data_IF_250636779720
#
_entry.id   IF_250636779720
#
_cell.length_a   1.000
_cell.length_b   1.000
_cell.length_c   1.000
_cell.angle_alpha   90.00
_cell.angle_beta   90.00
_cell.angle_gamma   90.00
#
_symmetry.space_group_name_H-M   'P 1'
#
loop_
_entity.id
_entity.type
_entity.pdbx_description
1 polymer ?
#
# COMPACT_ATOMS: atom_id res chain seq x y z
N UNK A 1 -6.53 3.28 -34.40
CA UNK A 1 -6.18 4.74 -34.22
C UNK A 1 -5.85 4.32 -33.00
N UNK A 2 -4.95 4.31 -31.84
CA UNK A 2 -5.27 4.77 -30.20
C UNK A 2 -5.77 6.17 -30.72
N UNK A 3 -6.58 7.11 -30.60
CA UNK A 3 -7.49 7.90 -29.61
C UNK A 3 -6.28 8.73 -29.23
N UNK A 4 -5.60 10.00 -29.39
CA UNK A 4 -4.72 11.14 -29.17
C UNK A 4 -5.23 11.26 -27.52
N UNK A 5 -4.05 10.80 -26.66
CA UNK A 5 -4.61 11.01 -24.90
C UNK A 5 -4.64 12.75 -24.84
N UNK A 6 -6.09 12.61 -24.48
CA UNK A 6 -6.57 14.26 -24.59
C UNK A 6 -5.80 14.94 -23.49
N UNK A 7 -5.83 16.41 -24.34
CA UNK A 7 -5.12 17.71 -23.33
C UNK A 7 -6.29 17.93 -22.10
N UNK A 8 -5.97 18.23 -21.07
CA UNK A 8 -5.94 18.53 -20.16
C UNK A 8 -5.12 20.24 -19.24
N UNK A 9 -6.48 21.13 -19.13
CA UNK A 9 -6.25 22.47 -18.09
C UNK A 9 -6.60 22.24 -16.61
N UNK A 10 -6.19 21.97 -15.60
CA UNK A 10 -6.29 22.00 -14.72
C UNK A 10 -6.12 23.28 -14.10
N UNK A 11 -7.29 24.24 -13.52
CA UNK A 11 -7.12 25.64 -13.10
C UNK A 11 -7.15 26.19 -11.88
N UNK A 12 -6.64 27.02 -11.40
CA UNK A 12 -6.04 26.78 -9.85
C UNK A 12 -6.80 26.08 -8.57
N UNK A 13 -5.93 25.08 -8.58
CA UNK A 13 -5.91 23.96 -8.23
C UNK A 13 -4.35 24.42 -7.05
N UNK A 14 -5.35 23.43 -5.76
CA UNK A 14 -3.99 23.91 -4.46
C UNK A 14 -2.93 22.75 -4.75
N UNK A 15 -1.93 22.61 -5.26
CA UNK A 15 -1.33 21.70 -5.36
C UNK A 15 -0.40 21.66 -4.05
N UNK A 16 0.20 20.06 -3.47
CA UNK A 16 0.55 20.12 -3.12
C UNK A 16 1.20 18.71 -3.11
N UNK A 17 2.63 19.03 -2.80
CA UNK A 17 3.89 18.24 -3.12
C UNK A 17 5.17 19.00 -2.65
N UNK A 18 6.06 17.98 -2.64
CA UNK A 18 7.25 18.25 -1.99
C UNK A 18 7.58 19.35 -1.14
N UNK A 19 6.90 18.90 0.38
CA UNK A 19 6.59 19.84 1.16
C UNK A 19 6.24 21.21 1.43
N UNK A 20 5.48 21.12 0.30
CA UNK A 20 5.17 22.77 -0.36
C UNK A 20 3.28 23.09 -0.51
N UNK A 21 2.38 23.87 0.05
CA UNK A 21 1.39 23.78 -0.73
C UNK A 21 1.00 25.24 -1.21
N UNK A 22 0.61 25.28 -2.59
CA UNK A 22 0.48 26.42 -3.28
C UNK A 22 -0.55 26.41 -4.23
N UNK A 23 -1.01 27.50 -4.81
CA UNK A 23 -1.76 27.57 -6.11
C UNK A 23 -1.29 27.79 -7.64
N UNK A 24 -1.40 26.60 -8.47
CA UNK A 24 -1.25 26.95 -9.82
C UNK A 24 -1.93 26.57 -10.51
N UNK A 25 -1.97 26.31 -11.81
CA UNK A 25 -2.32 25.64 -12.90
C UNK A 25 -1.47 24.86 -13.75
N UNK A 26 -2.03 23.36 -13.54
CA UNK A 26 -1.58 22.40 -14.27
C UNK A 26 -1.70 22.09 -15.79
N UNK A 27 -1.01 22.15 -16.96
CA UNK A 27 -1.61 21.91 -18.25
C UNK A 27 -0.89 20.09 -18.36
N UNK A 28 -1.36 19.16 -18.66
CA UNK A 28 -1.69 18.07 -19.16
C UNK A 28 -1.94 17.90 -20.54
N UNK A 29 -0.17 16.72 -21.05
CA UNK A 29 -0.75 16.75 -22.23
C UNK A 29 0.38 15.30 -22.85
N UNK A 30 -0.07 14.62 -23.82
CA UNK A 30 0.14 13.38 -24.31
C UNK A 30 0.76 12.23 -22.92
N UNK A 31 -0.04 12.41 -21.96
CA UNK A 31 0.07 11.68 -20.89
C UNK A 31 0.98 12.29 -19.83
N UNK A 32 1.48 13.02 -19.75
CA UNK A 32 2.76 13.77 -19.24
C UNK A 32 2.01 15.11 -18.35
N UNK A 33 2.54 15.54 -17.52
CA UNK A 33 2.62 17.05 -17.20
C UNK A 33 3.62 17.99 -17.87
N UNK A 34 3.13 18.50 -19.11
CA UNK A 34 3.50 19.60 -19.45
C UNK A 34 4.25 20.97 -18.90
N UNK A 35 3.48 21.58 -18.06
CA UNK A 35 3.74 22.59 -17.32
C UNK A 35 3.18 22.52 -15.99
N UNK A 36 3.73 23.50 -15.11
CA UNK A 36 3.41 24.15 -13.88
C UNK A 36 3.43 25.41 -13.85
N UNK A 37 2.51 26.04 -13.42
CA UNK A 37 2.83 27.62 -13.94
C UNK A 37 1.56 28.78 -13.01
N UNK A 38 1.78 29.61 -12.17
CA UNK A 38 0.90 30.28 -11.88
C UNK A 38 -0.74 30.65 -12.38
N UNK A 39 -0.67 30.67 -13.79
CA UNK A 39 -1.41 31.09 -14.66
C UNK A 39 -1.11 30.51 -16.06
N UNK A 40 -2.09 29.76 -16.45
CA UNK A 40 -1.73 29.31 -18.09
C UNK A 40 -3.24 29.82 -18.93
N UNK A 41 -2.50 30.37 -19.68
CA UNK A 41 -3.85 30.56 -20.51
C UNK A 41 -3.73 28.94 -21.87
N UNK A 42 -5.80 28.72 -21.93
CA UNK A 42 -5.13 27.83 -23.58
C UNK A 42 -4.93 28.02 -24.64
N UNK A 43 -4.40 27.29 -25.50
CA UNK A 43 -3.76 28.05 -26.62
C UNK A 43 -4.67 27.85 -27.74
N UNK A 44 -5.40 26.99 -27.20
CA UNK A 44 -6.89 26.40 -28.49
C UNK A 44 -7.92 25.81 -27.45
N UNK A 45 -9.21 25.71 -27.99
CA UNK A 45 -10.27 25.20 -28.09
C UNK A 45 -10.44 23.72 -27.88
N UNK A 46 -9.57 22.67 -28.11
CA UNK A 46 -9.61 21.62 -27.50
C UNK A 46 -9.11 21.06 -26.20
N UNK A 47 -8.69 22.09 -25.79
CA UNK A 47 -8.11 21.78 -24.23
C UNK A 47 -9.40 21.87 -23.41
N UNK A 48 -9.23 20.52 -22.63
CA UNK A 48 -10.67 20.29 -21.63
C UNK A 48 -9.88 21.34 -20.10
N UNK A 49 -10.73 21.86 -19.56
CA UNK A 49 -10.73 22.72 -18.41
C UNK A 49 -11.15 22.40 -17.60
N UNK A 50 -10.57 22.25 -16.55
CA UNK A 50 -11.17 21.67 -15.20
C UNK A 50 -10.79 22.45 -14.01
N UNK A 51 -11.49 23.36 -13.67
CA UNK A 51 -11.94 23.45 -12.77
C UNK A 51 -11.41 22.88 -11.21
N UNK A 52 -10.70 23.51 -10.71
CA UNK A 52 -9.54 22.47 -9.21
C UNK A 52 -9.94 23.79 -8.00
N UNK A 53 -10.65 24.48 -8.32
CA UNK A 53 -10.61 25.77 -7.16
C UNK A 53 -11.06 25.70 -6.01
N UNK A 54 -10.26 25.84 -5.15
CA UNK A 54 -10.35 24.98 -3.33
C UNK A 54 -10.09 23.44 -3.82
N UNK A 55 -10.05 22.84 -4.15
CA UNK A 55 -9.79 21.19 -3.93
C UNK A 55 -8.18 21.12 -4.36
N UNK A 56 -8.01 20.35 -3.75
CA UNK A 56 -6.17 19.58 -3.74
C UNK A 56 -5.13 18.90 -4.75
N UNK A 57 -4.80 19.26 -5.50
CA UNK A 57 -4.09 18.76 -6.17
C UNK A 57 -2.57 17.82 -5.81
N UNK A 58 -3.13 16.59 -6.07
CA UNK A 58 -1.53 15.19 -5.07
C UNK A 58 -1.45 14.89 -6.28
N UNK A 59 0.36 14.44 -6.48
CA UNK A 59 0.28 13.56 -6.87
C UNK A 59 0.00 12.23 -6.68
N UNK A 60 -0.47 11.40 -7.91
CA UNK A 60 -1.30 9.75 -7.31
C UNK A 60 -0.54 9.21 -6.64
N UNK A 61 -1.18 8.74 -5.09
CA UNK A 61 -0.74 7.94 -4.62
C UNK A 61 -0.09 6.24 -5.36
N UNK A 62 0.92 6.15 -4.04
CA UNK A 62 1.03 4.75 -4.32
C UNK A 62 1.46 3.63 -3.51
N UNK A 63 0.48 2.81 -3.33
CA UNK A 63 0.50 1.70 -2.62
C UNK A 63 1.63 0.54 -2.85
N UNK A 64 2.49 0.51 -1.76
CA UNK A 64 4.06 -0.58 -1.66
C UNK A 64 3.07 -2.02 -1.70
N UNK A 65 2.11 -1.89 -0.58
CA UNK A 65 1.64 -3.25 -0.77
C UNK A 65 0.05 -3.64 -0.63
N UNK A 66 -0.20 -4.51 -1.48
CA UNK A 66 -1.64 -4.96 -1.79
C UNK A 66 -1.75 -6.50 -2.13
N UNK A 67 -2.85 -7.25 -1.82
CA UNK A 67 -3.04 -8.87 -2.11
C UNK A 67 -4.57 -8.74 -3.26
N UNK A 68 -4.41 -8.08 -4.45
CA UNK A 68 -5.64 -8.49 -5.67
C UNK A 68 -5.96 -9.85 -5.89
N UNK A 69 -5.68 -10.76 -5.04
CA UNK A 69 -6.01 -12.21 -5.04
C UNK A 69 -6.49 -13.22 -6.44
N UNK A 70 -5.49 -11.84 -7.68
CA UNK A 70 -5.36 -13.01 -8.86
C UNK A 70 -4.30 -13.31 -9.35
N UNK A 71 -3.85 -14.57 -9.60
CA UNK A 71 -4.59 -15.72 -10.28
C UNK A 71 -5.06 -16.57 -9.04
N UNK A 72 -5.92 -17.12 -8.72
CA UNK A 72 -6.35 -18.66 -8.20
C UNK A 72 -7.61 -18.25 -6.86
N UNK A 73 -7.34 -16.67 -6.50
CA UNK A 73 -8.28 -16.31 -4.96
C UNK A 73 -9.40 -15.14 -5.62
N UNK A 74 -9.98 -15.20 -7.31
CA UNK A 74 -10.76 -13.93 -7.63
C UNK A 74 -12.26 -14.22 -7.37
N UNK A 75 -12.88 -14.73 -6.09
CA UNK A 75 -13.46 -14.79 -5.65
C UNK A 75 -13.42 -13.45 -4.64
N UNK A 76 -13.19 -13.66 -4.36
CA UNK A 76 -11.96 -11.99 -3.17
C UNK A 76 -11.78 -11.01 -3.43
N UNK A 77 -11.61 -10.90 -4.40
CA UNK A 77 -11.00 -9.56 -5.94
C UNK A 77 -9.89 -10.34 -6.60
N UNK A 78 -9.87 -9.58 -7.80
CA UNK A 78 -9.43 -9.65 -8.72
C UNK A 78 -8.64 -8.24 -9.39
N UNK A 79 -7.01 -8.25 -10.13
CA UNK A 79 -6.53 -7.30 -10.58
C UNK A 79 -7.72 -6.07 -10.97
N UNK A 80 -8.83 -6.56 -11.66
CA UNK A 80 -9.82 -5.18 -12.56
C UNK A 80 -10.60 -4.73 -11.84
N UNK A 81 -11.23 -5.48 -10.44
CA UNK A 81 -12.00 -4.61 -9.63
C UNK A 81 -11.49 -4.01 -8.35
N UNK A 82 -10.00 -4.58 -8.22
CA UNK A 82 -9.44 -3.80 -7.07
C UNK A 82 -8.50 -3.16 -7.41
N UNK A 83 -7.63 -2.27 -8.86
CA UNK A 83 -7.26 -1.26 -9.54
C UNK A 83 -8.82 -0.25 -9.48
N UNK A 84 -9.47 -1.02 -9.78
CA UNK A 84 -10.81 0.32 -10.29
C UNK A 84 -11.14 1.40 -8.40
N UNK A 85 -11.27 0.29 -7.47
CA UNK A 85 -11.05 0.75 -6.11
C UNK A 85 -10.10 1.25 -5.74
N UNK A 86 -9.09 0.96 -6.33
CA UNK A 86 -7.39 1.81 -5.85
C UNK A 86 -7.92 3.56 -6.80
N UNK A 87 -8.07 3.25 -8.01
CA UNK A 87 -8.09 4.57 -9.13
C UNK A 87 -9.10 5.41 -7.92
N UNK A 88 -10.35 4.63 -7.64
CA UNK A 88 -11.47 5.39 -6.65
C UNK A 88 -10.75 5.85 -5.65
N UNK A 89 -10.17 5.54 -4.96
CA UNK A 89 -9.48 6.19 -3.61
C UNK A 89 -8.29 6.87 -4.12
N UNK A 90 -7.93 7.51 -5.03
CA UNK A 90 -7.00 8.10 -5.67
C UNK A 90 -5.26 7.45 -5.70
N UNK A 91 -5.40 6.21 -5.20
CA UNK A 91 -4.37 5.23 -5.43
C UNK A 91 -4.12 5.06 -6.91
N UNK A 92 -2.87 5.85 -7.99
CA UNK A 92 -2.32 5.80 -9.57
C UNK A 92 -1.61 4.49 -9.73
N UNK A 93 -0.93 4.07 -8.42
CA UNK A 93 0.05 3.09 -8.66
C UNK A 93 0.41 2.10 -7.46
N UNK A 94 0.19 0.56 -7.90
CA UNK A 94 0.45 -0.26 -6.92
C UNK A 94 1.58 -1.58 -7.11
N UNK A 95 1.70 -1.97 -5.94
CA UNK A 95 3.05 -3.30 -6.06
C UNK A 95 2.15 -4.29 -5.19
N UNK A 96 1.88 -5.21 -5.97
CA UNK A 96 1.45 -6.52 -5.64
C UNK A 96 1.90 -7.60 -5.33
N UNK A 97 1.74 -8.30 -4.26
CA UNK A 97 2.36 -9.34 -3.07
C UNK A 97 2.33 -10.58 -4.01
N UNK A 98 3.09 -11.58 -3.89
CA UNK A 98 3.28 -13.05 -4.88
C UNK A 98 2.16 -14.10 -3.57
N UNK A 99 2.14 -14.01 -2.94
CA UNK A 99 0.83 -15.00 -2.17
C UNK A 99 -0.35 -15.07 -3.12
N UNK A 100 -0.51 -15.25 -4.30
CA UNK A 100 -1.65 -15.99 -4.86
C UNK A 100 -1.79 -17.30 -5.52
N UNK A 101 -2.14 -18.00 -6.34
CA UNK A 101 -2.73 -19.28 -7.08
C UNK A 101 -2.55 -19.47 -7.98
N UNK A 102 -1.61 -20.62 -8.51
CA UNK A 102 -0.20 -20.65 -7.76
C UNK A 102 0.57 -19.05 -7.76
N UNK A 103 1.16 -19.52 -6.12
CA UNK A 103 2.15 -18.38 -5.35
C UNK A 103 3.25 -17.83 -6.71
N UNK A 104 3.53 -16.08 -6.58
CA UNK A 104 4.45 -16.08 -7.84
C UNK A 104 6.07 -16.17 -7.27
N UNK A 105 6.27 -17.40 -7.61
CA UNK A 105 7.58 -17.85 -6.94
C UNK A 105 8.26 -18.37 -8.06
N UNK A 106 8.68 -18.34 -9.48
CA UNK A 106 8.95 -17.65 -10.46
C UNK A 106 9.07 -16.61 -11.60
N UNK A 107 10.02 -15.92 -12.40
CA UNK A 107 10.04 -14.90 -12.90
C UNK A 107 9.05 -15.38 -14.00
N UNK A 108 8.18 -17.03 -14.98
CA UNK A 108 7.75 -17.45 -15.46
C UNK A 108 5.95 -16.75 -14.96
N UNK A 109 5.89 -17.07 -13.82
CA UNK A 109 4.66 -17.04 -12.96
C UNK A 109 4.13 -15.32 -12.84
N UNK A 110 5.61 -14.44 -12.22
CA UNK A 110 5.32 -13.21 -12.75
C UNK A 110 5.08 -12.58 -13.42
N UNK A 111 5.57 -13.04 -15.00
CA UNK A 111 5.30 -12.70 -16.20
C UNK A 111 3.74 -12.75 -16.85
N UNK A 112 3.34 -13.96 -15.99
CA UNK A 112 1.78 -14.05 -16.35
C UNK A 112 0.99 -12.99 -15.96
N UNK A 113 1.47 -12.69 -14.30
CA UNK A 113 0.49 -11.46 -13.95
C UNK A 113 0.61 -10.13 -14.23
N UNK A 114 1.49 -9.95 -14.97
CA UNK A 114 2.25 -8.53 -15.78
C UNK A 114 1.27 -9.01 -16.93
N UNK A 115 1.51 -9.83 -17.62
CA UNK A 115 0.73 -9.41 -19.20
C UNK A 115 -1.24 -9.45 -18.76
N UNK A 116 -1.70 -10.04 -17.68
CA UNK A 116 -2.88 -9.63 -17.52
C UNK A 116 -3.39 -8.52 -17.11
N UNK A 117 -2.05 -7.93 -16.20
CA UNK A 117 -2.43 -6.80 -15.40
C UNK A 117 -2.11 -5.68 -16.54
N UNK A 118 -2.03 -6.19 -17.92
CA UNK A 118 -2.08 -4.83 -18.92
C UNK A 118 -2.88 -5.50 -19.76
N UNK A 119 -4.00 -6.01 -19.21
CA UNK A 119 -5.30 -6.20 -20.03
C UNK A 119 -6.49 -5.05 -19.51
N UNK A 120 -6.38 -5.47 -17.80
CA UNK A 120 -7.33 -4.98 -17.40
C UNK A 120 -7.18 -3.88 -16.41
N UNK A 121 -5.86 -3.89 -15.57
CA UNK A 121 -5.27 -2.65 -14.70
C UNK A 121 -6.10 -1.23 -14.87
N UNK A 122 -6.70 -1.14 -13.98
CA UNK A 122 -6.82 0.75 -13.92
C UNK A 122 -5.91 1.37 -13.16
N UNK A 123 -4.86 0.83 -12.52
CA UNK A 123 -3.77 1.92 -12.18
C UNK A 123 -2.59 1.09 -12.72
N UNK A 124 -1.64 2.00 -12.50
CA UNK A 124 -0.05 1.44 -13.01
C UNK A 124 0.41 0.16 -11.58
N UNK A 125 0.87 -0.56 -12.31
CA UNK A 125 0.71 -1.90 -11.96
C UNK A 125 2.48 -2.41 -11.72
N UNK A 126 3.26 -2.84 -10.57
CA UNK A 126 3.87 -4.37 -10.53
C UNK A 126 3.86 -5.09 -9.33
N UNK A 127 4.57 -6.59 -9.19
CA UNK A 127 4.86 -7.51 -8.67
C UNK A 127 6.08 -7.62 -7.92
N UNK A 128 5.62 -8.01 -6.47
CA UNK A 128 6.96 -8.58 -6.14
C UNK A 128 6.75 -10.24 -6.51
N UNK A 129 8.49 -10.85 -6.60
CA UNK A 129 8.67 -11.90 -6.83
C UNK A 129 8.59 -13.03 -5.19
N UNK A 130 7.97 -13.76 -5.01
CA UNK A 130 8.23 -14.36 -3.74
C UNK A 130 9.17 -15.49 -3.93
N UNK A 131 10.14 -14.97 -2.00
CA UNK A 131 11.36 -15.70 -2.09
C UNK A 131 9.98 -17.25 -1.33
N UNK A 132 11.40 -18.37 -1.42
CA UNK A 132 11.15 -19.81 -0.92
C UNK A 132 12.37 -19.63 -0.55
N UNK A 133 12.17 -20.98 0.41
CA UNK A 133 13.79 -21.44 1.05
C UNK A 133 14.83 -22.59 -0.04
N UNK A 134 13.85 -22.71 -1.19
CA UNK A 134 14.78 -22.85 -2.77
C UNK A 134 15.08 -22.31 -4.06
N UNK A 135 14.34 -21.88 -4.11
CA UNK A 135 14.11 -20.33 -5.35
C UNK A 135 15.40 -19.31 -5.40
N UNK A 136 16.46 -19.57 -4.44
CA UNK A 136 17.21 -18.57 -4.39
C UNK A 136 17.54 -18.24 -5.98
N UNK A 137 18.05 -18.78 -7.38
CA UNK A 137 18.45 -18.64 -8.43
C UNK A 137 17.29 -18.18 -9.06
N UNK A 138 16.20 -18.40 -8.91
CA UNK A 138 15.45 -17.28 -9.58
C UNK A 138 15.07 -15.73 -8.56
N UNK A 139 15.34 -15.82 -7.98
CA UNK A 139 15.36 -14.79 -7.27
C UNK A 139 16.45 -13.35 -7.50
N UNK A 140 17.40 -14.27 -7.72
CA UNK A 140 19.05 -13.64 -8.44
C UNK A 140 19.11 -13.00 -10.17
N UNK A 141 18.12 -13.67 -10.50
CA UNK A 141 17.45 -13.48 -12.05
C UNK A 141 16.51 -12.25 -12.01
N UNK A 142 16.09 -11.79 -11.28
CA UNK A 142 15.03 -10.82 -10.86
C UNK A 142 15.40 -9.62 -11.33
N UNK A 143 15.00 -9.11 -12.52
CA UNK A 143 15.64 -7.41 -13.28
C UNK A 143 14.96 -6.56 -12.09
N UNK A 144 15.81 -5.85 -11.51
CA UNK A 144 16.21 -4.48 -10.69
C UNK A 144 15.59 -3.48 -11.05
N UNK A 145 15.36 -3.36 -12.85
CA UNK A 145 14.12 -2.37 -13.69
C UNK A 145 12.83 -2.86 -13.70
N UNK A 146 12.39 -4.10 -13.95
CA UNK A 146 11.56 -4.78 -13.59
C UNK A 146 10.93 -4.87 -13.05
N UNK A 147 11.30 -5.32 -12.08
CA UNK A 147 10.84 -6.30 -10.55
C UNK A 147 10.38 -5.25 -9.65
N UNK A 148 9.37 -4.89 -8.71
CA UNK A 148 9.44 -3.91 -7.71
C UNK A 148 10.19 -4.48 -6.55
N UNK A 149 10.23 -6.12 -6.00
CA UNK A 149 10.91 -6.39 -4.87
C UNK A 149 10.85 -7.85 -4.55
N UNK A 150 11.84 -8.33 -3.98
CA UNK A 150 11.81 -9.76 -3.69
C UNK A 150 11.31 -10.06 -2.27
N UNK A 151 9.97 -10.66 -2.17
CA UNK A 151 9.20 -10.81 -0.97
C UNK A 151 9.42 -12.01 -0.33
N UNK A 152 9.91 -11.82 1.47
CA UNK A 152 9.77 -12.65 1.97
C UNK A 152 9.14 -12.97 3.22
N UNK A 153 8.12 -13.97 3.15
CA UNK A 153 7.68 -14.48 4.15
C UNK A 153 8.17 -15.17 5.91
N UNK A 154 8.60 -14.41 6.67
CA UNK A 154 9.54 -14.94 7.76
C UNK A 154 8.34 -15.56 8.99
N UNK A 155 7.24 -15.79 8.87
CA UNK A 155 6.21 -15.95 9.48
C UNK A 155 4.96 -15.69 8.67
N UNK A 156 3.44 -16.43 8.87
CA UNK A 156 2.02 -15.81 8.52
C UNK A 156 1.89 -16.21 7.74
N UNK A 157 2.89 -17.66 6.68
CA UNK A 157 3.00 -17.94 5.33
C UNK A 157 2.37 -19.24 5.18
N UNK A 158 2.01 -20.24 4.40
CA UNK A 158 1.51 -21.87 4.06
C UNK A 158 2.61 -22.00 2.98
N UNK A 159 2.92 -23.07 3.10
CA UNK A 159 3.71 -23.88 1.56
C UNK A 159 4.83 -23.10 1.36
N UNK A 160 5.48 -23.31 -0.19
CA UNK A 160 6.36 -22.78 -0.34
C UNK A 160 6.84 -21.26 0.10
N UNK A 161 5.89 -20.44 0.47
CA UNK A 161 6.10 -19.08 0.86
C UNK A 161 6.55 -18.80 2.03
N UNK A 162 6.55 -19.73 2.78
CA UNK A 162 6.88 -19.41 3.77
C UNK A 162 8.77 -19.76 3.96
N UNK A 163 9.66 -18.69 4.61
CA UNK A 163 11.33 -18.47 4.30
C UNK A 163 11.17 -19.03 6.02
N UNK A 164 11.48 -20.05 6.44
CA UNK A 164 11.54 -20.70 7.59
C UNK A 164 13.09 -21.62 7.74
N UNK A 165 13.59 -21.70 6.72
CA UNK A 165 15.09 -22.08 6.87
C UNK A 165 16.09 -20.72 7.23
N UNK A 166 17.08 -21.02 8.26
CA UNK A 166 17.63 -19.58 8.56
C UNK A 166 18.85 -19.69 7.82
N UNK A 167 19.37 -20.74 7.20
CA UNK A 167 20.32 -20.75 6.30
C UNK A 167 20.31 -20.33 4.85
N UNK A 168 18.85 -20.53 4.04
CA UNK A 168 17.98 -20.19 2.91
C UNK A 168 17.47 -18.52 3.56
N UNK A 169 17.43 -18.05 4.69
CA UNK A 169 17.18 -16.45 5.14
C UNK A 169 18.36 -16.02 4.78
N UNK A 170 19.82 -16.42 5.61
CA UNK A 170 21.18 -15.65 5.38
C UNK A 170 21.62 -15.53 3.81
N UNK A 171 21.04 -16.52 3.13
CA UNK A 171 21.61 -16.83 1.55
C UNK A 171 20.36 -15.45 0.98
N UNK A 172 19.39 -15.61 1.33
CA UNK A 172 18.82 -14.49 0.27
C UNK A 172 19.17 -13.22 0.99
N UNK A 173 19.29 -12.43 2.12
CA UNK A 173 20.48 -11.43 2.33
C UNK A 173 21.44 -11.46 2.18
N UNK A 174 22.51 -12.42 1.53
CA UNK A 174 23.65 -12.09 1.23
C UNK A 174 24.16 -12.19 -0.36
N UNK A 175 23.18 -13.07 -0.93
CA UNK A 175 23.56 -13.41 -2.34
C UNK A 175 22.67 -12.75 -3.26
N UNK A 176 21.12 -12.03 -2.73
CA UNK A 176 19.82 -11.31 -3.75
C UNK A 176 20.38 -10.06 -4.04
N UNK A 177 20.61 -9.11 -4.33
CA UNK A 177 20.80 -7.86 -5.01
C UNK A 177 19.68 -6.97 -5.51
N UNK A 178 18.80 -7.11 -4.56
CA UNK A 178 17.83 -6.60 -4.90
C UNK A 178 17.05 -5.86 -3.62
N UNK A 179 15.73 -4.95 -3.83
CA UNK A 179 14.75 -4.38 -2.52
C UNK A 179 14.29 -5.85 -2.14
N UNK A 180 15.05 -6.12 -1.12
CA UNK A 180 14.33 -7.38 0.15
C UNK A 180 13.12 -6.20 0.79
N UNK A 181 11.49 -7.25 1.00
CA UNK A 181 10.85 -7.00 1.56
C UNK A 181 10.13 -7.73 2.44
N UNK A 182 9.79 -7.58 3.91
CA UNK A 182 9.11 -9.26 4.30
C UNK A 182 8.00 -8.72 5.60
N UNK A 183 7.58 -9.58 5.10
CA UNK A 183 6.31 -9.86 7.22
C UNK A 183 7.48 -10.14 8.17
N UNK A 184 7.35 -9.70 8.90
CA UNK A 184 8.03 -10.48 10.29
C UNK A 184 7.45 -10.57 11.50
N UNK A 185 7.17 -12.50 11.41
CA UNK A 185 6.12 -12.65 12.70
C UNK A 185 6.99 -13.69 13.30
N UNK A 186 7.45 -14.22 14.41
CA UNK A 186 7.96 -14.96 14.88
C UNK A 186 7.18 -16.50 15.07
N UNK A 187 7.26 -17.69 14.49
CA UNK A 187 6.13 -18.63 14.21
C UNK A 187 5.69 -19.13 15.74
N UNK A 188 7.43 -19.72 16.43
CA UNK A 188 7.55 -20.54 17.25
C UNK A 188 6.53 -19.23 18.56
N UNK A 189 6.77 -18.20 18.70
CA UNK A 189 6.00 -17.09 19.73
C UNK A 189 4.47 -17.13 19.71
N UNK A 190 4.25 -17.16 18.40
CA UNK A 190 2.75 -17.33 17.75
C UNK A 190 2.14 -18.31 17.92
N UNK A 191 2.74 -19.81 17.89
CA UNK A 191 2.23 -20.85 18.18
C UNK A 191 2.42 -21.33 19.46
N UNK A 192 3.31 -20.78 20.68
CA UNK A 192 2.99 -20.94 22.15
C UNK A 192 2.09 -19.90 22.30
N UNK A 193 1.32 -18.89 22.35
CA UNK A 193 1.05 -17.40 22.52
C UNK A 193 -0.60 -18.07 22.20
N UNK A 194 -0.66 -18.84 21.01
CA UNK A 194 -2.21 -19.81 20.50
C UNK A 194 -2.62 -20.99 21.81
N UNK A 195 -1.26 -21.74 21.59
CA UNK A 195 -1.29 -22.66 22.29
C UNK A 195 -1.96 -22.50 24.08
N UNK A 196 -1.45 -21.33 24.76
CA UNK A 196 -1.46 -20.84 26.31
C UNK A 196 -2.94 -19.97 25.71
N UNK A 197 -3.58 -19.80 25.19
CA UNK A 197 -4.67 -18.80 25.13
C UNK A 197 -6.00 -20.00 24.92
N UNK A 198 -5.61 -21.11 23.88
CA UNK A 198 -6.96 -22.64 23.71
C UNK A 198 -6.72 -23.09 25.35
N UNK A 199 -5.98 -22.99 25.90
CA UNK A 199 -5.91 -23.26 27.42
C UNK A 199 -6.81 -22.47 28.36
N UNK A 200 -5.91 -21.11 28.75
CA UNK A 200 -6.88 -20.23 29.43
C UNK A 200 -8.10 -19.96 28.63
N UNK A 201 -8.47 -20.01 27.59
CA UNK A 201 -9.71 -20.02 27.43
C UNK A 201 -10.68 -21.03 27.44
N UNK A 202 -10.43 -22.07 27.66
CA UNK A 202 -11.14 -23.61 27.70
C UNK A 202 -11.32 -24.24 26.55
N UNK A 203 -11.04 -24.27 25.36
CA UNK A 203 -11.50 -24.32 24.21
C UNK A 203 -10.91 -23.32 22.91
N UNK A 204 -10.29 -23.82 21.37
CA UNK A 204 -9.77 -23.10 20.59
C UNK A 204 -11.39 -22.61 20.10
N UNK A 205 -12.31 -22.81 20.19
CA UNK A 205 -14.16 -22.51 19.92
C UNK A 205 -14.32 -20.94 20.50
N UNK A 206 -13.50 -20.92 21.81
CA UNK A 206 -13.75 -19.78 22.47
C UNK A 206 -12.61 -18.67 22.31
N UNK A 207 -12.26 -18.81 21.38
CA UNK A 207 -11.20 -17.87 21.16
C UNK A 207 -12.03 -16.43 20.40
N UNK A 208 -11.63 -15.50 20.34
CA UNK A 208 -12.19 -14.75 19.62
C UNK A 208 -11.12 -13.20 19.00
N UNK A 209 -11.93 -12.36 18.40
CA UNK A 209 -11.22 -11.43 17.61
C UNK A 209 -10.12 -10.77 18.77
N UNK A 210 -10.56 -10.31 19.85
CA UNK A 210 -10.12 -9.65 20.77
C UNK A 210 -8.51 -10.51 21.15
N UNK A 211 -8.64 -11.53 21.06
CA UNK A 211 -7.41 -12.20 21.12
C UNK A 211 -6.37 -12.45 20.45
N UNK A 212 -6.67 -11.56 18.73
CA UNK A 212 -5.67 -12.02 18.01
C UNK A 212 -4.43 -11.21 17.93
N UNK A 213 -4.16 -9.92 19.34
CA UNK A 213 -3.42 -8.99 19.27
C UNK A 213 -2.12 -9.97 20.36
N UNK A 214 -2.95 -10.50 21.35
CA UNK A 214 -2.45 -11.79 22.00
C UNK A 214 -1.48 -12.90 21.87
N UNK A 215 -2.32 -13.37 20.09
CA UNK A 215 -1.89 -14.37 20.10
C UNK A 215 -0.38 -14.11 18.91
N UNK A 216 -0.61 -12.64 18.15
CA UNK A 216 0.18 -12.16 17.20
C UNK A 216 1.07 -11.42 18.26
N UNK A 217 1.48 -11.17 19.21
CA UNK A 217 1.99 -9.99 20.22
C UNK A 217 3.29 -9.44 19.58
N UNK A 218 3.33 -8.53 20.50
CA UNK A 218 4.35 -7.58 20.41
C UNK A 218 5.91 -8.16 20.38
N UNK A 219 6.00 -8.73 21.11
CA UNK A 219 7.24 -9.91 21.45
C UNK A 219 7.54 -10.79 19.57
N UNK A 220 6.38 -11.41 19.36
CA UNK A 220 6.43 -12.19 18.09
C UNK A 220 6.68 -10.90 16.84
N UNK A 221 6.32 -10.24 16.92
CA UNK A 221 6.94 -9.12 15.50
C UNK A 221 8.47 -8.66 15.79
N UNK A 222 8.48 -7.94 16.76
CA UNK A 222 9.56 -7.44 17.45
C UNK A 222 11.16 -8.30 16.94
N UNK A 223 10.69 -10.25 17.62
CA UNK A 223 11.36 -11.18 17.08
C UNK A 223 12.01 -11.13 16.00
N UNK A 224 11.00 -10.99 15.02
CA UNK A 224 11.67 -11.37 13.60
C UNK A 224 12.01 -10.57 13.37
N UNK A 225 11.29 -9.27 13.29
CA UNK A 225 11.85 -7.98 12.83
C UNK A 225 13.29 -7.53 13.23
N UNK A 226 13.63 -8.15 14.21
CA UNK A 226 14.87 -7.47 14.77
C UNK A 226 15.66 -8.22 14.46
N UNK A 227 15.60 -9.44 14.40
CA UNK A 227 16.62 -10.88 13.46
C UNK A 227 17.05 -10.14 12.30
N UNK A 228 15.83 -10.20 11.06
CA UNK A 228 15.84 -9.19 10.01
C UNK A 228 16.94 -8.15 9.80
N UNK A 229 16.43 -7.22 10.65
CA UNK A 229 17.22 -6.10 10.91
C UNK A 229 18.60 -5.94 10.83
N UNK A 230 18.64 -7.05 12.04
CA UNK A 230 19.94 -7.24 12.13
C UNK A 230 20.68 -7.76 11.00
N UNK A 231 20.45 -8.78 10.33
CA UNK A 231 21.22 -9.23 9.37
C UNK A 231 20.88 -8.20 7.97
N UNK A 232 20.39 -7.92 7.67
CA UNK A 232 19.96 -6.28 6.58
C UNK A 232 21.90 -5.80 6.89
N UNK A 233 21.77 -5.19 8.08
CA UNK A 233 22.93 -4.10 8.63
C UNK A 233 24.34 -5.04 8.26
N UNK A 234 23.75 -6.33 8.96
CA UNK A 234 25.81 -7.68 8.41
C UNK A 234 25.91 -7.35 6.95
N UNK A 235 24.98 -7.85 5.94
CA UNK A 235 25.04 -8.01 4.89
C UNK A 235 25.01 -6.74 3.90
N UNK A 236 24.58 -5.72 4.16
CA UNK A 236 24.40 -4.26 3.10
C UNK A 236 23.21 -4.50 2.92
N UNK A 237 22.46 -5.40 2.61
CA UNK A 237 21.15 -5.18 2.06
C UNK A 237 20.17 -4.22 2.01
N UNK A 238 19.31 -4.02 1.05
CA UNK A 238 18.52 -3.09 0.77
C UNK A 238 17.05 -3.82 1.10
N UNK A 239 16.93 -3.63 2.75
CA UNK A 239 15.54 -4.11 3.37
C UNK A 239 14.63 -2.97 3.66
N UNK A 240 13.34 -3.36 3.64
CA UNK A 240 12.02 -2.92 3.84
C UNK A 240 10.99 -3.80 4.76
N UNK A 241 10.76 -3.50 6.33
CA UNK A 241 10.03 -4.28 6.99
C UNK A 241 8.61 -3.95 6.61
N UNK A 242 7.53 -4.76 6.05
CA UNK A 242 6.38 -4.17 6.16
C UNK A 242 5.58 -4.25 7.30
N UNK A 243 4.38 -3.24 7.11
CA UNK A 243 3.12 -3.01 8.44
C UNK A 243 3.71 -3.77 9.76
N UNK A 244 5.20 -2.35 9.75
CA UNK A 244 5.21 -1.94 10.81
C UNK A 244 3.98 -2.18 12.19
N UNK A 245 4.36 -2.77 13.45
CA UNK A 245 2.40 -2.53 13.86
C UNK A 245 2.72 -2.40 15.66
N UNK A 246 4.10 -2.08 16.06
CA UNK A 246 4.32 -2.25 17.77
C UNK A 246 5.20 -0.93 17.57
N UNK A 247 4.88 -0.17 18.94
CA UNK A 247 6.19 0.88 19.38
C UNK A 247 7.46 0.17 19.35
N UNK A 248 7.83 -1.03 20.02
CA UNK A 248 8.61 -1.44 20.44
C UNK A 248 9.51 -1.97 18.99
N UNK A 249 9.22 -1.88 17.53
CA UNK A 249 10.07 -2.22 16.41
C UNK A 249 10.32 -1.12 16.04
N UNK A 250 9.61 0.58 16.65
CA UNK A 250 10.49 1.67 16.28
C UNK A 250 11.67 2.10 15.94
N UNK A 251 12.43 1.62 17.21
CA UNK A 251 13.57 1.45 17.90
C UNK A 251 14.97 0.78 16.80
N UNK A 252 13.92 0.18 16.15
CA UNK A 252 15.36 -0.74 14.80
C UNK A 252 15.71 0.14 13.70
N UNK A 253 14.36 1.39 13.83
CA UNK A 253 14.83 2.19 12.22
C UNK A 253 15.45 3.67 12.69
N UNK A 254 16.21 4.10 11.66
CA UNK A 254 16.81 5.21 11.57
C UNK A 254 15.94 6.71 11.34
N UNK A 255 15.76 7.59 11.85
CA UNK A 255 15.21 8.66 11.88
C UNK A 255 16.28 10.14 11.18
N UNK A 256 16.99 9.71 11.19
CA UNK A 256 18.31 10.91 10.66
C UNK A 256 18.83 10.78 9.93
N UNK A 257 18.70 9.16 8.75
CA UNK A 257 19.14 9.03 7.70
C UNK A 257 17.90 9.61 6.78
N UNK A 258 18.30 10.20 5.84
CA UNK A 258 17.45 10.85 4.52
C UNK A 258 17.15 9.76 3.71
N UNK A 259 15.78 8.98 3.32
CA UNK A 259 15.40 7.46 3.03
C UNK A 259 16.42 7.21 1.59
N UNK A 260 16.72 8.67 0.56
CA UNK A 260 17.44 7.76 -0.28
C UNK A 260 18.61 7.60 -0.42
N UNK A 261 19.52 7.47 1.00
CA UNK A 261 20.25 6.51 1.82
C UNK A 261 20.03 5.90 2.87
N UNK A 262 18.81 5.99 2.99
CA UNK A 262 18.65 4.08 3.91
C UNK A 262 18.77 2.67 3.15
N UNK A 263 19.26 1.70 3.73
CA UNK A 263 18.83 0.70 3.60
C UNK A 263 18.03 -0.05 3.95
N UNK A 264 17.83 0.15 5.22
CA UNK A 264 17.09 0.02 5.95
C UNK A 264 15.69 0.93 6.56
N UNK A 265 14.22 0.45 5.96
CA UNK A 265 13.62 1.21 6.05
C UNK A 265 11.85 0.41 7.07
N UNK A 266 11.15 1.31 6.89
CA UNK A 266 9.48 0.77 7.90
C UNK A 266 8.10 1.28 6.70
N UNK A 267 7.48 0.50 7.17
CA UNK A 267 6.45 0.90 6.78
C UNK A 267 4.98 0.73 7.58
N UNK A 268 4.27 1.78 7.67
CA UNK A 268 3.06 1.39 9.11
C UNK A 268 1.63 1.65 7.64
N UNK A 269 0.89 0.70 8.11
CA UNK A 269 0.08 0.39 7.04
C UNK A 269 -1.87 1.32 7.92
N UNK A 270 -2.22 2.11 7.20
CA UNK A 270 -3.61 2.88 7.74
C UNK A 270 -4.43 1.79 8.55
N UNK A 271 -4.69 0.86 8.67
CA UNK A 271 -5.17 0.10 9.38
C UNK A 271 -4.65 -0.04 11.25
N UNK A 272 -3.20 0.03 11.05
CA UNK A 272 -2.51 0.14 12.10
C UNK A 272 -2.51 1.62 12.97
N UNK A 273 -2.64 2.62 12.01
CA UNK A 273 -2.42 4.12 12.04
C UNK A 273 -4.20 4.36 12.53
N UNK A 274 -5.07 3.70 12.28
CA UNK A 274 -6.52 4.03 12.56
C UNK A 274 -6.63 3.06 13.68
N UNK A 275 -6.57 2.03 14.05
CA UNK A 275 -7.69 1.33 14.92
C UNK A 275 -6.11 0.98 15.86
N UNK A 276 -7.21 0.13 17.07
CA UNK A 276 -6.55 -0.69 18.10
C UNK A 276 -7.02 -1.35 19.05
N UNK A 277 -6.51 -2.28 19.47
CA UNK A 277 -7.16 -3.71 20.27
C UNK A 277 -8.63 -3.33 21.00
N UNK A 278 -8.86 -1.93 21.14
CA UNK A 278 -10.45 -1.35 21.67
C UNK A 278 -11.11 -1.88 20.21
N UNK A 279 -11.33 -1.42 19.05
CA UNK A 279 -11.90 -1.53 18.39
C UNK A 279 -12.07 -3.22 17.91
N UNK A 280 -11.76 -3.79 18.51
CA UNK A 280 -12.13 -5.55 18.13
C UNK A 280 -13.51 -5.81 18.89
N UNK A 281 -13.52 -4.72 20.01
CA UNK A 281 -14.75 -5.09 20.45
C UNK A 281 -16.14 -4.88 19.51
N UNK A 282 -16.05 -3.86 18.74
CA UNK A 282 -17.47 -3.26 17.97
C UNK A 282 -17.15 -4.41 16.53
N UNK A 283 -16.13 -4.19 15.84
CA UNK A 283 -15.59 -4.85 14.57
C UNK A 283 -14.78 -6.11 14.25
N UNK A 284 -14.52 -7.24 15.19
CA UNK A 284 -14.56 -7.87 15.49
C UNK A 284 -13.86 -8.71 14.11
N UNK A 285 -13.44 -9.70 13.04
CA UNK A 285 -13.20 -10.25 12.34
C UNK A 285 -12.84 -9.35 11.07
N UNK A 286 -13.32 -8.28 11.27
CA UNK A 286 -13.24 -7.43 9.77
C UNK A 286 -12.29 -6.54 10.59
N UNK A 287 -11.55 -6.39 11.41
CA UNK A 287 -10.48 -5.73 11.54
C UNK A 287 -9.12 -7.02 11.92
N UNK A 288 -9.52 -7.76 11.68
CA UNK A 288 -8.58 -9.09 12.09
C UNK A 288 -7.15 -8.78 10.32
N UNK A 289 -6.35 -8.64 10.89
CA UNK A 289 -5.05 -8.43 10.09
C UNK A 289 -3.70 -9.07 10.28
N UNK A 290 -3.03 -9.44 9.61
CA UNK A 290 -1.46 -10.22 10.06
C UNK A 290 -0.64 -9.14 9.49
N UNK A 291 0.03 -8.28 10.53
CA UNK A 291 0.13 -8.25 12.03
C UNK A 291 -1.44 -7.86 12.45
N UNK A 292 -1.10 -8.29 13.77
CA UNK A 292 -2.75 -7.74 14.34
C UNK A 292 -2.42 -6.20 14.68
N UNK A 293 -3.51 -5.10 14.79
CA UNK A 293 -4.07 -4.58 14.98
C UNK A 293 -3.35 -4.78 17.10
N UNK A 294 -2.94 -3.53 17.30
CA UNK A 294 -2.05 -3.90 18.87
C UNK A 294 -2.86 -2.41 19.57
N UNK A 295 -2.26 -2.62 20.73
CA UNK A 295 -2.72 -1.18 21.66
C UNK A 295 -3.27 -0.35 21.61
N UNK A 296 -3.40 0.69 22.01
CA UNK A 296 -3.66 2.15 21.96
C UNK A 296 -2.25 2.77 21.76
N UNK A 297 -1.13 2.32 22.66
CA UNK A 297 0.37 3.33 23.02
C UNK A 297 0.90 2.69 21.77
N UNK A 298 1.14 1.58 20.94
CA UNK A 298 1.40 1.13 19.52
C UNK A 298 0.86 1.75 18.99
N UNK A 299 -0.70 1.80 18.31
CA UNK A 299 -1.54 2.94 17.40
C UNK A 299 -0.50 4.44 17.85
N UNK A 300 -0.45 4.59 18.68
CA UNK A 300 -0.21 6.23 19.00
C UNK A 300 1.41 6.42 18.90
N UNK A 301 2.45 5.23 19.00
CA UNK A 301 3.73 5.47 19.02
C UNK A 301 4.12 5.39 17.20
N UNK A 302 3.03 4.71 16.37
CA UNK A 302 3.16 4.41 15.20
C UNK A 302 2.62 5.68 14.31
N UNK A 303 1.97 7.00 14.87
CA UNK A 303 1.26 7.90 14.57
C UNK A 303 2.73 8.92 14.94
N UNK A 304 3.15 9.15 16.17
CA UNK A 304 4.58 9.90 16.45
C UNK A 304 5.31 9.58 15.07
N UNK A 305 5.89 8.21 14.84
CA UNK A 305 6.96 7.93 14.01
C UNK A 305 6.84 8.50 12.81
N UNK A 306 5.28 8.76 12.16
CA UNK A 306 4.96 9.05 10.88
C UNK A 306 5.92 10.54 10.46
N UNK A 307 6.12 11.20 12.09
CA UNK A 307 6.30 12.93 12.19
C UNK A 307 7.95 12.83 12.35
N UNK A 308 8.49 11.81 12.94
CA UNK A 308 9.96 11.48 13.21
C UNK A 308 11.18 11.46 12.03
N UNK A 309 10.24 10.52 11.40
CA UNK A 309 11.02 9.84 9.90
C UNK A 309 11.65 8.29 10.38
N UNK A 310 10.95 7.47 11.52
CA UNK A 310 11.30 6.32 11.80
C UNK A 310 10.25 5.09 10.61
N UNK A 311 9.44 5.89 10.38
CA UNK A 311 8.33 5.31 9.46
C UNK A 311 8.28 6.04 8.27
N UNK A 312 9.03 5.32 7.11
CA UNK A 312 9.36 5.93 5.85
C UNK A 312 8.17 5.55 4.69
N UNK A 313 6.84 4.86 5.01
CA UNK A 313 6.36 4.83 3.86
C UNK A 313 4.88 4.39 4.14
N UNK A 314 3.23 4.69 3.96
CA UNK A 314 2.14 4.03 4.55
C UNK A 314 1.61 3.86 3.00
N UNK A 315 0.82 2.51 3.78
CA UNK A 315 0.18 1.29 2.32
C UNK A 315 -0.94 1.17 3.33
N UNK A 316 -1.14 -0.13 2.89
CA UNK A 316 -2.50 -0.36 2.59
C UNK A 316 -2.95 -1.69 3.31
N UNK A 317 -1.90 -2.79 3.42
CA UNK A 317 -1.72 -3.97 2.81
C UNK A 317 -3.50 -4.49 2.52
N UNK A 318 -4.07 -3.84 1.53
CA UNK A 318 -5.33 -4.52 1.18
C UNK A 318 -5.28 -5.61 0.52
N UNK A 319 -5.67 -6.50 1.53
CA UNK A 319 -6.07 -8.07 0.75
C UNK A 319 -7.52 -8.37 1.26
N UNK A 320 -8.51 -7.80 0.15
CA UNK A 320 -9.65 -8.98 -0.24
C UNK A 320 -10.39 -10.07 0.72
N UNK A 321 -11.01 -10.46 1.91
CA UNK A 321 -11.63 -11.49 1.82
C UNK A 321 -13.42 -10.91 1.50
N UNK A 322 -14.20 -11.96 1.15
CA UNK A 322 -15.53 -12.10 1.49
C UNK A 322 -15.84 -11.74 2.81
N UNK A 323 -17.09 -10.86 2.74
CA UNK A 323 -18.23 -10.78 3.91
C UNK A 323 -18.28 -12.12 4.69
N UNK A 324 -18.44 -12.87 4.29
CA UNK A 324 -18.86 -14.64 4.38
C UNK A 324 -17.85 -15.22 5.14
N UNK A 325 -16.54 -15.00 5.06
CA UNK A 325 -15.41 -15.43 5.31
C UNK A 325 -14.89 -14.80 6.47
N UNK A 326 -15.17 -13.92 6.50
CA UNK A 326 -14.79 -12.52 7.78
C UNK A 326 -15.95 -13.05 8.87
N UNK A 327 -17.29 -13.34 8.62
CA UNK A 327 -18.30 -13.84 9.81
C UNK A 327 -18.29 -15.06 10.50
N UNK A 328 -17.00 -16.31 9.68
CA UNK A 328 -16.69 -17.28 10.43
C UNK A 328 -16.41 -16.87 11.87
N UNK A 329 -16.42 -18.03 12.53
CA UNK A 329 -15.62 -18.11 13.83
C UNK A 329 -14.48 -17.41 13.67
N UNK A 330 -13.90 -16.62 14.72
CA UNK A 330 -12.08 -16.35 15.15
C UNK A 330 -11.12 -16.93 14.16
N UNK A 331 -11.05 -18.25 14.69
CA UNK A 331 -10.52 -19.48 14.19
C UNK A 331 -10.35 -19.85 12.80
N UNK A 332 -11.55 -19.53 12.08
CA UNK A 332 -11.61 -19.88 10.60
C UNK A 332 -11.85 -18.66 9.44
N UNK A 333 -11.82 -17.26 10.47
CA UNK A 333 -11.68 -16.17 9.72
C UNK A 333 -10.49 -15.41 9.48
N UNK A 334 -10.54 -15.69 8.12
CA UNK A 334 -9.02 -15.13 7.52
C UNK A 334 -8.75 -13.96 7.96
N UNK A 335 -7.41 -13.32 7.91
CA UNK A 335 -6.46 -12.20 8.11
C UNK A 335 -6.67 -11.36 7.14
N UNK A 336 -6.99 -10.11 7.08
CA UNK A 336 -6.87 -9.34 5.70
C UNK A 336 -8.03 -8.68 5.48
N UNK A 337 -8.13 -7.51 4.93
CA UNK A 337 -9.75 -6.49 4.21
C UNK A 337 -9.17 -5.63 3.70
N UNK A 338 -10.60 -5.19 2.99
CA UNK A 338 -10.64 -4.09 2.07
C UNK A 338 -10.45 -2.42 2.52
N UNK A 339 -9.35 -1.89 1.99
CA UNK A 339 -8.95 -0.69 2.69
C UNK A 339 -8.84 0.46 1.24
N UNK A 340 -8.12 0.12 -0.08
CA UNK A 340 -6.86 0.61 -0.92
C UNK A 340 -8.41 2.30 -1.47
N UNK A 341 -9.56 1.79 -1.50
CA UNK A 341 -10.63 2.73 -1.54
C UNK A 341 -10.70 4.37 -0.67
N UNK A 342 -10.36 3.92 0.66
CA UNK A 342 -10.89 4.80 1.49
C UNK A 342 -8.95 5.12 2.01
N UNK A 343 -7.98 4.78 2.23
CA UNK A 343 -7.10 4.70 2.38
C UNK A 343 -6.21 6.34 2.23
N UNK A 344 -6.03 7.19 1.35
CA UNK A 344 -6.23 8.62 1.14
C UNK A 344 -7.11 9.21 1.66
N UNK A 345 -8.75 9.19 2.27
CA UNK A 345 -9.53 9.49 2.69
C UNK A 345 -9.34 9.28 4.06
N UNK A 346 -8.82 8.38 4.78
CA UNK A 346 -8.67 7.96 5.75
C UNK A 346 -7.29 9.17 6.53
N UNK A 347 -6.18 8.88 5.66
CA UNK A 347 -5.06 9.57 6.16
C UNK A 347 -5.48 10.93 6.40
N UNK A 348 -6.04 11.67 5.17
CA UNK A 348 -6.53 12.94 5.42
C UNK A 348 -6.87 13.70 6.41
N UNK A 349 -8.21 12.54 6.75
CA UNK A 349 -9.15 12.56 7.81
C UNK A 349 -8.37 12.22 9.03
N UNK A 350 -7.10 11.43 9.33
CA UNK A 350 -6.29 11.72 10.37
C UNK A 350 -5.09 12.52 10.78
N UNK A 351 -4.73 13.17 9.31
CA UNK A 351 -3.99 14.58 9.59
C UNK A 351 -4.14 15.66 10.03
N UNK A 352 -5.69 15.78 10.05
CA UNK A 352 -6.72 16.41 10.28
C UNK A 352 -6.92 16.42 11.98
N UNK A 353 -7.24 15.54 12.31
CA UNK A 353 -7.50 14.84 13.21
C UNK A 353 -6.22 15.14 14.58
N UNK A 354 -4.89 15.13 14.33
CA UNK A 354 -4.12 15.21 14.60
C UNK A 354 -3.12 16.43 14.25
N UNK A 355 -3.57 17.34 14.09
CA UNK A 355 -3.21 18.28 13.20
C UNK A 355 -1.50 18.96 12.69
N UNK A 356 -1.92 17.11 11.65
CA UNK A 356 -0.57 17.14 10.30
C UNK A 356 -1.20 17.68 9.12
N UNK A 357 0.80 18.48 8.52
CA UNK A 357 0.50 18.60 7.66
C UNK A 357 -0.12 17.94 6.15
N UNK A 358 -0.99 18.05 5.21
CA UNK A 358 -1.19 17.23 4.25
C UNK A 358 -0.45 16.96 3.18
N UNK A 359 0.90 17.77 3.47
CA UNK A 359 2.09 17.83 2.67
C UNK A 359 3.16 16.41 3.35
N UNK A 360 3.01 16.34 4.94
CA UNK A 360 3.31 15.20 4.85
C UNK A 360 2.61 13.54 5.10
N UNK A 361 1.43 14.20 4.88
CA UNK A 361 0.50 12.24 4.45
C UNK A 361 1.12 12.16 2.29
N UNK A 362 0.98 13.38 1.85
CA UNK A 362 1.85 13.30 -0.07
C UNK A 362 3.28 12.75 0.42
N UNK A 363 3.98 13.08 1.02
CA UNK A 363 5.34 12.73 1.48
C UNK A 363 4.99 11.12 1.43
N UNK A 364 4.58 10.37 2.47
CA UNK A 364 4.24 9.26 3.32
C UNK A 364 3.63 8.27 1.90
N UNK A 365 2.90 8.72 1.33
CA UNK A 365 2.02 7.87 0.54
C UNK A 365 2.32 7.99 -0.80
N UNK A 366 2.77 9.08 -1.71
CA UNK A 366 3.23 9.19 -3.08
C UNK A 366 5.15 9.64 -2.89
N UNK A 367 5.87 10.68 -2.70
CA UNK A 367 6.67 10.98 -2.55
C UNK A 367 7.70 9.66 -2.29
N UNK A 368 7.89 9.24 -0.76
CA UNK A 368 8.64 8.42 -0.12
C UNK A 368 8.58 6.76 -0.95
N UNK A 369 7.50 6.33 -1.20
CA UNK A 369 7.10 4.80 -1.76
C UNK A 369 8.11 5.40 -3.11
N UNK A 370 7.71 6.56 -4.15
CA UNK A 370 9.10 6.40 -5.36
C UNK A 370 10.29 6.46 -5.14
N UNK A 371 10.99 7.15 -4.07
CA UNK A 371 12.01 7.29 -3.95
C UNK A 371 12.98 5.99 -3.32
N UNK A 372 11.81 5.20 -2.38
CA UNK A 372 12.37 3.96 -1.66
C UNK A 372 12.48 2.52 -3.04
N UNK A 373 11.40 2.19 -3.67
CA UNK A 373 11.50 1.89 -4.75
C UNK A 373 11.75 2.38 -6.20
N UNK A 374 12.30 3.47 -5.92
CA UNK A 374 13.17 4.04 -7.09
C UNK A 374 12.15 4.06 -8.79
N UNK A 375 10.96 4.11 -8.29
CA UNK A 375 9.92 4.31 -9.47
C UNK A 375 9.90 5.58 -10.70
N UNK A 376 10.00 5.21 -11.68
CA UNK A 376 10.50 6.12 -12.24
C UNK A 376 9.39 7.14 -12.74
N UNK A 377 9.54 8.81 -12.79
CA UNK A 377 9.25 9.93 -13.27
C UNK A 377 7.73 9.84 -12.52
N UNK A 378 6.98 9.16 -11.43
CA UNK A 378 5.90 8.92 -10.95
C UNK A 378 6.13 9.32 -9.33
N UNK A 379 4.92 9.88 -8.95
CA UNK A 379 4.78 9.99 -7.30
C UNK A 379 5.48 11.48 -7.07
N UNK A 380 5.26 12.28 -8.27
CA UNK A 380 5.69 14.17 -8.24
C UNK A 380 4.98 14.47 -8.92
N UNK A 381 4.57 16.22 -8.82
CA UNK A 381 3.90 16.86 -9.77
C UNK A 381 5.19 17.21 -10.24
N UNK A 382 5.55 17.48 -10.90
CA UNK A 382 7.00 17.66 -12.46
C UNK A 382 6.41 17.26 -13.44
N UNK A 383 7.09 18.84 -14.45
CA UNK A 383 7.13 18.87 -15.85
C UNK A 383 7.91 17.70 -15.80
N UNK A 384 6.97 16.60 -17.09
CA UNK A 384 7.72 15.60 -17.48
C UNK A 384 7.28 14.35 -17.16
N UNK A 385 7.21 14.62 -15.87
CA UNK A 385 6.50 13.51 -15.46
C UNK A 385 5.25 12.97 -15.95
N UNK A 386 4.90 11.55 -15.56
CA UNK A 386 3.35 10.77 -15.86
C UNK A 386 2.49 11.91 -15.15
N UNK A 387 1.32 11.85 -15.91
CA UNK A 387 0.19 12.64 -15.31
C UNK A 387 -0.47 11.44 -14.24
N UNK A 388 0.13 11.11 -13.64
CA UNK A 388 -1.14 10.52 -12.30
C UNK A 388 -0.84 11.28 -11.03
N UNK A 389 -2.38 11.58 -11.16
CA UNK A 389 -2.74 12.90 -10.32
C UNK A 389 -4.27 12.60 -9.66
N UNK A 390 -4.01 12.78 -8.31
CA UNK A 390 -5.66 13.02 -7.73
C UNK A 390 -5.95 14.23 -7.28
N UNK A 391 -7.50 14.71 -7.77
CA UNK A 391 -8.05 15.91 -7.32
C UNK A 391 -8.47 15.54 -6.14
N UNK A 392 -8.75 15.97 -4.78
CA UNK A 392 -9.61 15.83 -3.73
C UNK A 392 -10.63 17.23 -3.29
N UNK A 393 -11.17 16.91 -3.28
CA UNK A 393 -12.36 18.00 -2.54
C UNK A 393 -12.04 17.33 -0.87
N UNK A 394 -11.67 19.15 -0.20
CA UNK A 394 -11.28 18.73 1.13
C UNK A 394 -12.33 19.32 1.83
N UNK A 395 -13.30 19.87 1.22
CA UNK A 395 -14.65 20.23 2.29
C UNK A 395 -16.08 19.28 1.88
N UNK A 396 -16.07 18.64 1.40
CA UNK A 396 -16.89 17.73 0.69
C UNK A 396 -17.21 15.93 1.36
N UNK A 397 -17.66 15.98 2.78
CA UNK A 397 -17.39 14.64 3.65
C UNK A 397 -18.55 13.96 3.16
N UNK A 398 -18.19 12.50 2.94
CA UNK A 398 -19.16 11.21 2.97
C UNK A 398 -18.82 10.54 3.64
N UNK A 399 -20.15 9.64 4.20
CA UNK A 399 -19.74 8.34 5.17
C UNK A 399 -19.43 7.34 4.08
N UNK A 400 -18.93 6.26 4.35
CA UNK A 400 -18.49 5.05 3.91
C UNK A 400 -19.53 3.91 3.83
N UNK A 401 -20.17 3.46 2.37
CA UNK A 401 -21.40 2.45 2.41
C UNK A 401 -20.50 1.71 1.49
N UNK A 402 -21.17 0.68 1.51
CA UNK A 402 -21.28 -0.48 0.82
C UNK A 402 -21.77 -0.29 -0.62
N UNK A 403 -22.49 0.19 -1.20
CA UNK A 403 -22.81 0.22 -3.00
C UNK A 403 -21.67 1.11 -3.09
N UNK A 404 -20.87 1.96 -2.39
CA UNK A 404 -20.00 3.01 -2.83
C UNK A 404 -18.85 2.40 -3.29
N UNK A 405 -18.53 1.18 -2.78
CA UNK A 405 -16.95 -0.23 -2.96
C UNK A 405 -17.08 -0.50 -4.02
N UNK A 406 -15.92 -0.37 -5.17
CA UNK A 406 -15.55 -0.95 -5.95
C UNK A 406 -14.99 -2.46 -5.78
N UNK A 407 -14.10 -2.48 -4.71
CA UNK A 407 -13.65 -3.64 -4.22
C UNK A 407 -14.80 -4.91 -4.58
N UNK A 408 -14.65 -6.30 -4.94
CA UNK A 408 -15.22 -6.65 -5.41
C UNK A 408 -15.89 -7.55 -3.93
N UNK A 409 -15.23 -7.39 -2.73
CA UNK A 409 -15.70 -8.06 -1.67
C UNK A 409 -17.01 -7.08 -0.91
N UNK A 410 -17.31 -6.39 -1.47
CA UNK A 410 -18.17 -5.02 -1.34
C UNK A 410 -18.24 -4.89 0.44
N UNK A 411 -17.36 -4.42 1.18
CA UNK A 411 -17.58 -4.24 2.51
C UNK A 411 -16.07 -3.43 2.46
N UNK A 412 -15.93 -2.57 3.87
CA UNK A 412 -15.00 -1.49 4.25
C UNK A 412 -14.66 -1.74 5.95
N UNK A 413 -13.78 -2.13 6.65
CA UNK A 413 -13.64 -1.81 7.71
C UNK A 413 -14.32 -0.16 8.37
N UNK A 414 -13.77 0.86 7.19
CA UNK A 414 -14.60 1.59 7.46
C UNK A 414 -15.94 2.29 7.10
N UNK A 415 -16.66 0.68 7.18
CA UNK A 415 -18.50 1.44 6.78
C UNK A 415 -18.77 1.89 8.10
N UNK A 416 -19.57 3.14 7.73
CA UNK A 416 -20.45 4.28 8.59
C UNK A 416 -19.67 5.13 9.27
N UNK A 417 -18.07 4.99 8.78
CA UNK A 417 -17.29 6.27 9.30
C UNK A 417 -17.44 7.12 8.50
N UNK A 418 -17.31 8.60 8.88
CA UNK A 418 -17.58 10.04 7.78
C UNK A 418 -16.25 10.75 7.54
N UNK A 419 -15.70 10.69 6.76
CA UNK A 419 -14.32 11.28 6.30
C UNK A 419 -14.18 12.71 5.45
N UNK A 420 -14.05 13.97 5.34
CA UNK A 420 -14.10 15.01 5.34
C UNK A 420 -13.69 15.66 3.93
N UNK A 421 -12.58 14.99 3.37
CA UNK A 421 -12.13 14.79 2.22
C UNK A 421 -12.94 13.51 1.16
N UNK A 422 -13.17 14.22 -0.11
CA UNK A 422 -13.35 12.86 -1.05
C UNK A 422 -12.96 13.05 -2.22
N UNK A 423 -12.35 12.14 -2.81
CA UNK A 423 -11.67 11.78 -4.26
C UNK A 423 -12.73 12.80 -5.15
N UNK A 424 -12.70 13.77 -6.32
CA UNK A 424 -13.01 13.97 -6.94
C UNK A 424 -13.21 13.40 -8.27
N UNK A 425 -11.35 13.68 -8.78
CA UNK A 425 -11.20 13.02 -9.72
C UNK A 425 -9.64 12.31 -9.93
N UNK A 426 -9.17 11.48 -10.60
CA UNK A 426 -8.19 10.71 -10.39
C UNK A 426 -7.49 10.81 -11.99
N UNK A 427 -6.34 11.08 -12.49
CA UNK A 427 -5.69 10.86 -13.44
C UNK A 427 -4.69 9.61 -13.33
N UNK A 428 -4.43 8.66 -14.79
CA UNK A 428 -3.28 7.63 -14.26
C UNK A 428 -3.33 7.88 -16.30
N UNK A 429 -1.56 7.92 -16.13
CA UNK A 429 -1.23 8.32 -17.41
C UNK A 429 -1.75 9.16 -18.21
N UNK A 430 -2.24 10.20 -17.62
CA UNK A 430 -2.81 11.35 -18.15
C UNK A 430 -4.39 10.97 -18.88
N UNK A 431 -4.77 9.93 -18.74
CA UNK A 431 -6.51 9.80 -18.49
C UNK A 431 -7.08 9.75 -17.40
N UNK A 432 -8.17 10.75 -17.76
CA UNK A 432 -9.25 10.63 -16.62
C UNK A 432 -9.75 8.95 -15.95
N UNK A 433 -9.48 8.31 -15.61
CA UNK A 433 -9.75 6.95 -14.77
C UNK A 433 -11.18 7.02 -14.00
N UNK A 434 -11.08 7.61 -13.42
CA UNK A 434 -11.99 8.25 -12.11
C UNK A 434 -12.71 9.91 -11.97
N UNK A 435 -14.40 10.09 -11.85
CA UNK A 435 -15.11 10.96 -11.69
C UNK A 435 -15.96 11.04 -11.12
N UNK A 436 -15.95 11.53 -9.93
CA UNK A 436 -17.25 11.80 -9.25
C UNK A 436 -18.34 10.78 -9.02
N UNK A 437 -17.58 9.63 -8.47
CA UNK A 437 -18.34 8.50 -7.79
C UNK A 437 -18.07 7.56 -9.13
N UNK A 438 -18.05 7.77 -10.25
CA UNK A 438 -18.16 6.65 -11.73
C UNK A 438 -16.33 6.37 -12.37
N UNK A 439 -16.30 5.29 -12.91
CA UNK A 439 -14.94 5.43 -13.76
C UNK A 439 -15.58 5.77 -14.53
N UNK A 440 -14.16 6.46 -15.77
CA UNK A 440 -14.54 6.73 -17.18
C UNK A 440 -13.54 6.18 -17.61
N UNK A 441 -13.77 6.31 -18.69
CA UNK A 441 -12.69 5.39 -20.33
C UNK A 441 -12.35 4.41 -20.43
N UNK A 442 -11.25 4.07 -19.98
CA UNK A 442 -10.96 2.22 -19.69
C UNK A 442 -10.03 2.22 -18.89
N UNK A 443 -9.59 1.30 -18.77
CA UNK A 443 -8.21 0.49 -17.80
C UNK A 443 -7.26 1.49 -18.81
N UNK A 444 -6.06 1.84 -17.52
CA UNK A 444 -5.11 3.16 -18.29
C UNK A 444 -3.82 2.46 -17.63
N UNK A 445 -3.76 1.48 -16.77
CA UNK A 445 -2.40 1.43 -16.06
C UNK A 445 -1.20 0.33 -17.38
N UNK A 446 -0.02 0.64 -16.68
CA UNK A 446 1.20 0.32 -17.12
C UNK A 446 2.13 -0.27 -16.21
N UNK A 447 3.00 -1.32 -16.65
CA UNK A 447 3.85 -1.48 -16.01
C UNK A 447 5.09 -0.48 -15.29
N UNK A 448 5.30 -0.80 -13.98
CA UNK A 448 6.41 -0.08 -13.45
C UNK A 448 7.73 0.00 -13.70
N UNK A 449 8.34 1.02 -13.95
CA UNK A 449 9.57 0.57 -14.00
C UNK A 449 10.79 1.38 -13.21
N UNK A 450 11.96 0.23 -12.77
CA UNK A 450 12.67 0.97 -11.32
C UNK A 450 14.19 1.68 -11.80
N UNK A 451 14.22 2.29 -11.40
CA UNK A 451 16.30 2.93 -11.27
C UNK A 451 16.25 2.76 -10.18
N UNK A 452 16.43 2.51 -9.19
CA UNK A 452 17.54 2.40 -7.83
C UNK A 452 18.51 3.54 -7.67
N UNK A 453 19.36 3.49 -8.87
CA UNK A 453 21.36 4.16 -8.55
C UNK A 453 21.89 2.94 -8.07
N UNK A 454 21.82 1.75 -7.13
CA UNK A 454 22.31 1.07 -6.90
C UNK A 454 22.25 -0.53 -7.35
#
# INVERSE_FOLDING_TARGET
MLESTPTYLIKNARLVNEGRSYEADVLLSGGRIERIDDRISPKNNTIQIIEGGGKLLLPGVIDSQVHFREPGLTHKGDLSTESLAAVAGGVTSYIEQPNTVPAATTLKLLEAKFARAAEVSWANYSFSLGASNSNIDELKRASKRDVAAIKMFLGSSTGDLLVDDPAAVERIFREVDHQLIAHCEDEPTMRANLERLIEERGGREHLTAADHPLIRSEEACYLSSSRAVALARETGAHFHVYHVSTGKELDLFDAEIPLAEKKITAEACVHHLWFSDEDYAELGNRIKWNPAIKTVADRDALRAALLDGRIDVVATDHAPHTLEEKQRMYVDAPSGGPLIQNSLPAMLELARRLDIDFARIVELMCHQPAILFGIQERGFLREGYHADLVLVDPHRPYTVQAPELFTKSQWSPFEGRTFAARVSQTWVNGLVVYRDGKPRNMPAGQRLVFDRGW
#
